data_IF_520459902108
#
_entry.id   IF_520459902108
#
_cell.length_a   1.000
_cell.length_b   1.000
_cell.length_c   1.000
_cell.angle_alpha   90.00
_cell.angle_beta   90.00
_cell.angle_gamma   90.00
#
_symmetry.space_group_name_H-M   'P 1'
#
loop_
_entity.id
_entity.type
_entity.pdbx_description
1 polymer ?
#
# COMPACT_ATOMS: atom_id res chain seq x y z
N UNK A 1 1.16 5.88 1.21
CA UNK A 1 0.49 6.28 -0.25
C UNK A 1 1.88 6.90 -1.04
N UNK A 2 3.29 6.66 -0.40
CA UNK A 2 4.35 6.84 -1.30
C UNK A 2 4.78 5.74 -2.74
N UNK A 3 4.50 4.98 -2.19
CA UNK A 3 4.78 3.32 -3.56
C UNK A 3 4.29 3.53 -5.28
N UNK A 4 3.16 4.28 -5.00
CA UNK A 4 2.35 4.58 -6.52
C UNK A 4 3.51 5.11 -8.03
N UNK A 5 4.09 5.90 -7.65
CA UNK A 5 5.17 6.37 -8.79
C UNK A 5 5.98 5.34 -9.40
N UNK A 6 6.35 4.59 -8.51
CA UNK A 6 7.31 3.64 -8.60
C UNK A 6 6.96 2.89 -10.04
N UNK A 7 5.70 2.30 -10.23
CA UNK A 7 4.84 1.92 -11.38
C UNK A 7 5.76 2.65 -12.62
N UNK A 8 5.23 3.96 -12.51
CA UNK A 8 5.63 4.67 -13.83
C UNK A 8 7.02 4.91 -14.03
N UNK A 9 7.60 5.15 -12.83
CA UNK A 9 9.36 4.80 -13.05
C UNK A 9 9.52 3.51 -13.62
N UNK A 10 8.92 2.41 -12.88
CA UNK A 10 9.32 1.14 -13.80
C UNK A 10 8.76 1.20 -15.24
N UNK A 11 7.71 1.67 -15.64
CA UNK A 11 7.34 1.71 -17.08
C UNK A 11 8.40 2.76 -18.12
N UNK A 12 8.59 4.22 -17.39
CA UNK A 12 9.07 4.81 -18.33
C UNK A 12 10.64 5.04 -17.91
N UNK A 13 11.32 5.08 -17.45
CA UNK A 13 12.86 5.28 -16.62
C UNK A 13 13.12 3.81 -15.95
N UNK A 14 12.68 2.37 -17.01
CA UNK A 14 13.66 1.23 -16.08
C UNK A 14 15.12 1.45 -15.82
N UNK A 15 15.83 2.08 -16.65
CA UNK A 15 17.06 2.36 -16.89
C UNK A 15 18.20 2.76 -15.83
N UNK A 16 16.90 3.70 -15.07
CA UNK A 16 17.84 4.93 -14.55
C UNK A 16 17.74 4.25 -12.94
N UNK A 17 16.90 3.02 -12.87
CA UNK A 17 16.68 1.94 -11.49
C UNK A 17 17.57 1.23 -11.05
N UNK A 18 18.70 1.68 -10.38
CA UNK A 18 19.48 0.28 -9.61
C UNK A 18 18.51 -0.82 -8.91
N UNK A 19 17.47 -0.04 -8.08
CA UNK A 19 16.68 -0.80 -7.84
C UNK A 19 15.42 -0.55 -7.07
N UNK A 20 14.22 -1.08 -6.80
CA UNK A 20 13.27 -0.82 -6.07
C UNK A 20 12.90 -1.52 -4.60
N UNK A 21 12.00 -1.14 -3.77
CA UNK A 21 11.37 -1.87 -3.27
C UNK A 21 10.18 -1.05 -2.22
N UNK A 22 9.12 -1.58 -2.83
CA UNK A 22 7.62 -1.12 -2.51
C UNK A 22 6.99 -1.85 -1.24
N UNK A 23 6.69 -0.72 -0.24
CA UNK A 23 6.37 -1.47 1.15
C UNK A 23 4.64 -1.56 1.03
N UNK A 24 3.85 -2.43 1.42
CA UNK A 24 2.53 -1.95 1.37
C UNK A 24 2.52 -1.29 0.36
N UNK A 25 2.24 -1.72 -1.39
CA UNK A 25 2.13 -0.69 -2.26
C UNK A 25 0.22 -0.95 -2.32
N UNK A 26 -0.27 0.38 -2.89
CA UNK A 26 -1.34 0.47 -3.01
C UNK A 26 -1.74 -0.43 -4.39
N UNK A 27 -3.29 -0.90 -4.27
CA UNK A 27 -3.47 -1.04 -5.25
C UNK A 27 -4.94 -0.60 -5.99
N UNK A 28 -4.94 -0.36 -7.76
CA UNK A 28 -5.64 0.41 -8.14
C UNK A 28 -6.66 -1.28 -8.87
N UNK A 29 -7.73 -0.83 -8.38
CA UNK A 29 -9.01 -2.01 -8.47
C UNK A 29 -9.29 -1.61 -10.18
N UNK A 30 -8.93 -0.33 -10.96
CA UNK A 30 -8.82 -0.24 -12.38
C UNK A 30 -8.05 -0.86 -12.95
N UNK A 31 -7.17 -1.69 -12.46
CA UNK A 31 -6.04 -2.37 -13.73
C UNK A 31 -6.78 -3.49 -14.16
N UNK A 32 -6.54 -3.29 -15.65
CA UNK A 32 -7.50 -4.47 -16.44
C UNK A 32 -7.01 -5.76 -16.56
N UNK A 33 -6.14 -5.97 -16.11
CA UNK A 33 -5.01 -7.81 -15.78
C UNK A 33 -5.28 -7.57 -14.44
N UNK A 34 -6.84 -7.63 -13.66
CA UNK A 34 -6.92 -8.01 -12.44
C UNK A 34 -8.11 -8.84 -12.71
N UNK A 35 -8.69 -10.28 -12.28
CA UNK A 35 -9.74 -11.02 -12.66
C UNK A 35 -10.60 -10.60 -12.00
N UNK A 36 -11.68 -10.56 -12.53
CA UNK A 36 -12.54 -9.82 -11.88
C UNK A 36 -13.14 -10.33 -11.05
N UNK A 37 -13.36 -12.10 -10.84
CA UNK A 37 -13.51 -12.84 -9.79
C UNK A 37 -12.80 -12.74 -8.47
N UNK A 38 -11.11 -12.18 -8.88
CA UNK A 38 -10.83 -11.40 -7.54
C UNK A 38 -10.58 -10.10 -6.93
N UNK A 39 -11.54 -9.71 -7.55
CA UNK A 39 -11.59 -7.91 -7.20
C UNK A 39 -13.53 -7.82 -7.21
N UNK A 40 -14.23 -8.93 -7.16
CA UNK A 40 -16.02 -8.45 -7.22
C UNK A 40 -15.86 -8.66 -5.92
N UNK A 41 -15.67 -9.36 -5.03
CA UNK A 41 -16.02 -9.47 -3.88
C UNK A 41 -15.26 -9.25 -2.84
N UNK A 42 -14.26 -8.08 -3.00
CA UNK A 42 -13.27 -7.11 -1.96
C UNK A 42 -14.59 -5.78 -2.10
N UNK A 43 -15.22 -5.83 -0.92
CA UNK A 43 -15.87 -4.65 -0.27
C UNK A 43 -15.29 -3.50 -0.67
N UNK A 44 -13.69 -3.09 -0.77
CA UNK A 44 -12.54 -2.38 -0.54
C UNK A 44 -12.62 -1.45 -1.76
N UNK A 45 -13.33 -2.69 -2.79
CA UNK A 45 -13.26 -1.73 -4.44
C UNK A 45 -14.49 -0.60 -4.44
N UNK A 46 -15.51 -0.89 -3.85
CA UNK A 46 -16.73 -0.09 -4.01
C UNK A 46 -16.76 1.06 -2.79
N UNK A 47 -16.16 0.86 -1.65
CA UNK A 47 -15.32 1.80 -0.95
C UNK A 47 -14.42 2.79 -1.61
N UNK A 48 -13.03 2.55 -2.11
CA UNK A 48 -12.33 2.74 -3.13
C UNK A 48 -13.25 3.78 -4.13
N UNK A 49 -14.10 3.35 -4.64
CA UNK A 49 -14.62 4.06 -5.85
C UNK A 49 -15.34 5.11 -5.43
N UNK A 50 -16.27 5.13 -3.96
CA UNK A 50 -17.19 5.83 -3.79
C UNK A 50 -16.53 7.19 -3.16
N UNK A 51 -15.14 6.85 -2.47
CA UNK A 51 -14.11 7.72 -1.67
C UNK A 51 -13.46 8.37 -3.39
N UNK A 52 -13.23 7.76 -4.17
CA UNK A 52 -12.59 8.80 -5.59
C UNK A 52 -13.00 9.89 -6.02
N UNK A 53 -14.93 9.25 -5.81
CA UNK A 53 -15.89 10.11 -6.77
C UNK A 53 -15.65 11.18 -5.46
N UNK A 54 -15.99 11.03 -4.48
CA UNK A 54 -16.34 11.95 -3.07
C UNK A 54 -15.12 13.26 -3.52
N UNK A 55 -13.58 12.71 -3.36
CA UNK A 55 -12.55 13.27 -3.44
C UNK A 55 -12.42 14.16 -5.19
N UNK A 56 -12.61 13.55 -5.78
CA UNK A 56 -12.72 14.36 -6.79
C UNK A 56 -14.06 15.21 -7.43
N UNK A 57 -15.09 15.34 -6.93
CA UNK A 57 -16.02 16.22 -7.22
C UNK A 57 -16.65 17.23 -6.02
N UNK A 58 -16.34 16.51 -4.98
CA UNK A 58 -17.29 17.24 -3.62
C UNK A 58 -15.55 17.34 -2.60
N UNK A 59 -14.93 17.99 -2.94
CA UNK A 59 -13.49 17.86 -2.03
C UNK A 59 -13.52 18.74 -0.31
N UNK A 60 -14.97 19.21 -0.72
CA UNK A 60 -14.89 20.07 0.56
C UNK A 60 -15.80 19.31 1.64
N UNK A 61 -16.67 18.55 1.21
CA UNK A 61 -17.31 17.64 2.06
C UNK A 61 -16.52 16.21 2.09
N UNK A 62 -15.66 16.01 1.35
CA UNK A 62 -14.85 15.47 2.17
C UNK A 62 -13.90 15.50 3.48
N UNK A 63 -13.34 17.08 2.82
CA UNK A 63 -12.58 17.80 4.23
C UNK A 63 -13.34 17.83 5.29
N UNK A 64 -14.54 18.35 5.35
CA UNK A 64 -15.71 18.04 6.64
C UNK A 64 -15.94 16.59 7.49
N UNK A 65 -15.70 15.76 6.56
CA UNK A 65 -16.06 14.55 6.92
C UNK A 65 -15.29 13.77 7.71
N UNK A 66 -13.71 14.08 7.09
CA UNK A 66 -12.65 13.53 7.35
C UNK A 66 -12.08 14.20 9.02
N UNK A 67 -12.31 15.18 8.92
CA UNK A 67 -12.13 16.17 10.20
C UNK A 67 -12.79 16.13 11.07
N UNK A 68 -14.08 15.24 10.86
CA UNK A 68 -15.08 15.36 12.28
C UNK A 68 -14.70 13.94 12.50
N UNK A 69 -14.80 12.56 11.71
CA UNK A 69 -15.24 11.36 11.73
C UNK A 69 -14.25 10.28 11.49
N UNK A 70 -12.68 10.56 10.88
CA UNK A 70 -11.33 9.38 10.36
C UNK A 70 -10.69 9.88 11.34
N UNK A 71 -10.32 10.50 12.39
CA UNK A 71 -9.09 10.35 13.09
C UNK A 71 -9.99 10.82 14.54
N UNK A 72 -10.43 9.60 15.50
CA UNK A 72 -10.50 10.41 16.60
C UNK A 72 -9.11 9.82 17.35
N UNK A 73 -9.18 10.59 18.60
CA UNK A 73 -7.94 10.54 19.30
C UNK A 73 -7.13 9.25 19.38
N UNK A 74 -5.47 9.73 19.98
CA UNK A 74 -4.84 8.26 19.76
C UNK A 74 -5.57 7.01 20.40
N UNK A 75 -6.39 7.30 21.95
CA UNK A 75 -7.03 6.89 22.83
C UNK A 75 -8.47 5.55 22.23
N UNK A 76 -8.42 6.36 20.74
CA UNK A 76 -9.76 5.50 20.34
C UNK A 76 -8.83 4.72 18.41
N UNK A 77 -8.00 5.19 18.53
CA UNK A 77 -7.24 3.73 17.51
C UNK A 77 -6.80 2.55 18.45
N UNK A 78 -6.57 2.74 19.66
CA UNK A 78 -6.29 1.43 20.41
C UNK A 78 -7.91 0.87 20.63
N UNK A 79 -8.89 1.23 19.97
CA UNK A 79 -10.40 0.85 19.82
C UNK A 79 -11.06 0.75 19.14
N UNK A 80 -10.50 0.91 17.45
CA UNK A 80 -10.77 0.63 16.16
C UNK A 80 -10.26 -0.67 15.83
N UNK A 81 -10.44 -1.75 15.95
CA UNK A 81 -9.69 -2.95 15.39
C UNK A 81 -9.87 -3.09 13.73
N UNK A 82 -10.13 -2.35 12.91
CA UNK A 82 -11.02 -2.46 11.83
C UNK A 82 -10.20 -2.27 10.29
N UNK A 83 -9.01 -1.58 11.16
CA UNK A 83 -8.03 -1.22 10.18
C UNK A 83 -6.60 -1.44 9.98
N UNK A 84 -6.03 -1.68 11.40
CA UNK A 84 -4.76 -2.32 12.01
C UNK A 84 -4.68 -3.59 12.71
N UNK A 85 -3.48 -4.35 12.78
CA UNK A 85 -3.70 -5.35 13.36
C UNK A 85 -2.65 -5.23 14.58
N UNK A 86 -2.60 -6.45 15.50
CA UNK A 86 -1.82 -6.25 16.45
C UNK A 86 -0.57 -5.11 16.90
N UNK A 87 -0.07 -5.67 15.79
CA UNK A 87 1.52 -5.11 15.45
C UNK A 87 1.86 -3.92 15.08
N UNK A 88 0.45 -3.55 14.39
CA UNK A 88 0.33 -2.10 13.63
C UNK A 88 0.53 -1.34 14.90
N UNK A 89 -0.83 -1.40 15.98
CA UNK A 89 -1.17 -1.03 17.19
C UNK A 89 0.15 -0.55 17.89
N UNK A 90 0.65 -1.73 18.13
CA UNK A 90 2.12 -1.77 18.99
C UNK A 90 3.40 -0.70 18.51
N UNK A 91 3.60 -0.49 17.13
CA UNK A 91 4.09 -0.11 16.15
C UNK A 91 3.93 1.58 16.52
N UNK A 92 2.41 1.96 15.92
CA UNK A 92 1.86 3.27 16.41
C UNK A 92 2.18 3.78 17.87
N UNK A 93 1.95 2.90 18.76
CA UNK A 93 2.25 3.65 20.32
C UNK A 93 3.81 4.17 20.03
N UNK A 94 4.78 3.43 19.52
CA UNK A 94 6.16 3.45 19.73
C UNK A 94 6.50 4.46 18.97
N UNK A 95 5.61 5.12 18.03
CA UNK A 95 5.92 5.98 17.03
C UNK A 95 5.31 7.34 17.71
N UNK A 96 5.62 8.74 16.80
CA UNK A 96 4.84 9.55 16.89
C UNK A 96 3.45 9.69 15.81
N UNK A 97 3.34 8.71 15.42
CA UNK A 97 2.23 8.83 14.05
C UNK A 97 2.48 8.82 12.96
N UNK A 98 2.01 9.38 12.27
CA UNK A 98 1.44 10.06 10.78
C UNK A 98 0.82 11.57 11.40
N UNK A 99 2.14 12.39 11.79
CA UNK A 99 1.97 14.04 12.07
C UNK A 99 0.91 14.51 10.60
N UNK A 100 0.67 14.40 9.62
CA UNK A 100 0.26 15.08 8.65
C UNK A 100 -1.39 14.15 8.65
N UNK A 101 -1.73 13.08 9.05
CA UNK A 101 -2.83 12.55 9.57
C UNK A 101 -3.57 13.25 10.97
N UNK A 102 -3.19 14.00 11.37
CA UNK A 102 -4.04 14.02 12.69
C UNK A 102 -4.56 15.25 12.37
N UNK A 103 -5.77 15.36 13.03
CA UNK A 103 -7.36 15.90 12.70
C UNK A 103 -6.82 17.77 12.41
N UNK A 104 -6.19 17.92 12.96
CA UNK A 104 -5.82 19.65 13.48
C UNK A 104 -4.93 19.72 12.17
N UNK A 105 -4.41 18.70 11.45
CA UNK A 105 -3.16 18.96 10.36
C UNK A 105 -4.47 18.98 9.28
N UNK A 106 -5.26 18.05 9.35
CA UNK A 106 -6.54 17.91 7.74
C UNK A 106 -7.30 19.02 7.90
N UNK A 107 -7.46 20.07 8.87
CA UNK A 107 -7.82 21.39 8.67
C UNK A 107 -7.06 21.96 7.94
N UNK A 108 -5.38 22.21 7.77
CA UNK A 108 -4.75 22.62 6.93
C UNK A 108 -4.98 22.10 5.53
N UNK A 109 -5.40 23.31 4.27
CA UNK A 109 -6.11 23.14 3.39
C UNK A 109 -4.78 22.58 2.65
N UNK A 110 -3.29 23.26 2.51
CA UNK A 110 -2.12 22.21 1.87
C UNK A 110 -2.03 20.93 1.91
N UNK A 111 -2.32 20.75 3.40
CA UNK A 111 -2.51 18.81 3.52
C UNK A 111 -3.16 18.20 3.25
N UNK A 112 -4.21 18.50 3.22
CA UNK A 112 -5.52 18.31 2.88
C UNK A 112 -5.74 18.10 0.96
N UNK A 113 -5.27 18.83 0.44
CA UNK A 113 -5.09 18.98 -0.64
C UNK A 113 -4.19 18.30 -1.30
N UNK A 114 -3.09 17.78 -0.60
CA UNK A 114 -1.66 16.99 -1.18
C UNK A 114 -2.32 15.71 -0.77
N UNK A 115 -2.71 15.51 0.68
CA UNK A 115 -3.14 13.73 -0.02
C UNK A 115 -3.94 13.54 -0.34
N UNK A 116 -5.31 14.30 -0.80
CA UNK A 116 -6.76 14.32 -1.78
C UNK A 116 -5.73 14.12 -3.13
N UNK A 117 -4.45 14.48 -3.47
CA UNK A 117 -3.64 14.55 -4.65
C UNK A 117 -3.52 13.00 -4.81
N UNK A 118 -2.55 12.84 -3.92
CA UNK A 118 -1.99 11.62 -3.93
C UNK A 118 -3.31 10.39 -3.98
N UNK A 119 -4.32 10.43 -3.16
CA UNK A 119 -5.10 9.12 -3.23
C UNK A 119 -6.31 9.46 -4.65
N UNK A 120 -6.33 10.19 -5.51
CA UNK A 120 -6.30 10.85 -6.87
C UNK A 120 -5.77 10.15 -7.68
N UNK A 121 -4.08 10.21 -7.44
CA UNK A 121 -3.32 9.54 -8.38
C UNK A 121 -2.93 8.12 -8.37
N UNK A 122 -3.28 7.62 -7.08
CA UNK A 122 -3.35 6.13 -6.59
C UNK A 122 -4.30 5.28 -7.56
N UNK A 123 -5.49 5.95 -7.31
CA UNK A 123 -6.81 4.93 -7.63
C UNK A 123 -7.42 6.46 -8.81
N UNK A 124 -6.66 6.83 -9.77
CA UNK A 124 -7.09 7.22 -11.08
C UNK A 124 -7.26 6.55 -12.11
N UNK A 125 -6.87 7.56 -13.47
CA UNK A 125 -7.24 6.29 -14.50
C UNK A 125 -5.29 6.04 -14.87
N UNK A 126 -4.91 4.95 -15.03
CA UNK A 126 -3.49 5.08 -15.55
C UNK A 126 -3.48 5.01 -16.78
N UNK A 127 -2.62 5.14 -17.57
CA UNK A 127 -2.47 4.88 -19.04
C UNK A 127 -1.75 3.70 -19.08
N UNK A 128 -1.18 2.92 -18.56
CA UNK A 128 -0.38 1.52 -18.55
C UNK A 128 -1.27 1.12 -17.25
N UNK A 129 -0.92 -0.49 -17.16
CA UNK A 129 -1.25 -1.43 -16.76
C UNK A 129 0.30 -2.19 -16.16
N UNK A 130 0.50 -1.77 -14.44
CA UNK A 130 1.47 -2.52 -14.05
C UNK A 130 2.00 -3.90 -14.41
N UNK A 131 1.04 -4.64 -14.70
CA UNK A 131 0.87 -6.41 -14.56
C UNK A 131 1.57 -6.75 -16.44
N UNK A 132 1.46 -5.38 -17.34
CA UNK A 132 1.90 -5.64 -18.23
C UNK A 132 3.42 -5.08 -18.61
N UNK A 133 4.10 -4.81 -17.58
CA UNK A 133 5.12 -4.38 -18.03
C UNK A 133 6.44 -5.50 -18.00
N UNK A 134 7.52 -5.51 -19.16
CA UNK A 134 8.31 -6.61 -19.31
C UNK A 134 9.00 -6.54 -18.18
N UNK A 135 10.14 -7.37 -17.69
CA UNK A 135 11.14 -7.16 -16.64
C UNK A 135 12.00 -6.11 -16.94
N UNK A 136 12.44 -5.21 -16.09
CA UNK A 136 13.31 -4.26 -16.36
C UNK A 136 14.94 -4.73 -16.56
N UNK A 137 15.07 -6.08 -16.26
CA UNK A 137 16.20 -6.67 -16.11
C UNK A 137 17.23 -6.43 -15.34
N UNK A 138 17.70 -4.67 -15.47
CA UNK A 138 19.13 -4.71 -14.33
C UNK A 138 18.54 -4.04 -12.87
N UNK A 139 16.92 -3.58 -13.11
CA UNK A 139 16.62 -2.85 -11.73
C UNK A 139 15.86 -4.52 -10.88
N UNK A 140 16.28 -4.46 -9.57
CA UNK A 140 16.02 -5.54 -8.75
C UNK A 140 14.50 -5.16 -8.05
N UNK A 141 13.29 -5.82 -7.93
CA UNK A 141 12.01 -5.17 -7.97
C UNK A 141 11.56 -6.45 -6.69
N UNK A 142 11.54 -5.11 -5.43
CA UNK A 142 10.47 -5.89 -4.36
C UNK A 142 9.49 -5.66 -3.91
N UNK A 143 8.17 -5.88 -3.14
CA UNK A 143 7.25 -6.08 -3.20
C UNK A 143 7.24 -6.83 -1.61
N UNK A 144 6.77 -5.83 -0.43
CA UNK A 144 6.74 -6.31 0.78
C UNK A 144 5.37 -6.30 1.02
N UNK A 145 4.79 -7.25 1.97
CA UNK A 145 3.30 -7.12 2.01
C UNK A 145 3.13 -7.82 3.34
N UNK A 146 2.04 -7.15 4.45
CA UNK A 146 1.47 -7.50 5.06
C UNK A 146 0.50 -8.83 5.45
N UNK A 147 0.51 -9.90 5.38
CA UNK A 147 -0.53 -10.96 5.39
C UNK A 147 -1.87 -10.33 6.18
N UNK A 148 -1.93 -9.49 7.08
CA UNK A 148 -3.11 -8.99 8.19
C UNK A 148 -3.22 -7.82 7.44
N UNK A 149 -2.70 -7.63 6.36
CA UNK A 149 -2.73 -5.52 5.81
C UNK A 149 -4.60 -5.42 5.95
N UNK A 150 -5.21 -4.67 6.52
CA UNK A 150 -7.06 -4.62 6.22
C UNK A 150 -6.65 -3.48 5.27
N UNK A 151 -6.23 -2.98 4.84
CA UNK A 151 -6.32 -1.97 3.80
C UNK A 151 -5.86 -2.36 2.26
N UNK A 152 -4.89 -3.27 2.35
CA UNK A 152 -4.58 -3.49 0.78
C UNK A 152 -4.63 -5.04 1.25
N UNK A 153 -5.20 -5.37 0.67
CA UNK A 153 -5.39 -7.63 0.32
C UNK A 153 -4.24 -8.20 -0.32
N UNK A 154 -3.54 -8.68 0.72
CA UNK A 154 -2.27 -9.60 0.05
C UNK A 154 -2.33 -10.33 -0.90
N UNK A 155 -3.74 -10.76 -1.06
CA UNK A 155 -4.13 -11.95 -2.08
C UNK A 155 -4.06 -10.78 -3.84
N UNK A 156 -3.92 -9.61 -3.71
CA UNK A 156 -4.09 -9.00 -5.00
C UNK A 156 -2.21 -8.92 -5.51
N UNK A 157 -1.50 -8.76 -4.04
CA UNK A 157 -0.15 -8.34 -4.30
C UNK A 157 0.17 -9.89 -5.29
N UNK A 158 0.05 -10.90 -4.36
CA UNK A 158 0.34 -12.16 -4.70
C UNK A 158 0.03 -12.44 -6.18
N UNK A 159 -1.57 -11.98 -6.77
CA UNK A 159 -1.47 -12.16 -8.48
C UNK A 159 -0.81 -11.66 -8.88
N UNK A 160 -0.30 -10.16 -8.52
CA UNK A 160 0.62 -9.25 -9.02
C UNK A 160 1.72 -9.98 -9.14
N UNK A 161 2.36 -10.65 -7.97
CA UNK A 161 4.04 -11.31 -8.33
C UNK A 161 4.28 -12.31 -9.09
N UNK A 162 2.70 -13.23 -8.97
CA UNK A 162 2.64 -14.33 -10.04
C UNK A 162 3.08 -14.16 -11.68
N UNK A 163 2.10 -13.26 -11.69
CA UNK A 163 1.91 -12.36 -12.91
C UNK A 163 3.04 -11.74 -13.81
N UNK A 164 4.13 -10.97 -12.69
CA UNK A 164 5.24 -10.65 -12.73
C UNK A 164 6.46 -11.26 -12.11
N UNK A 165 6.87 -12.39 -12.67
CA UNK A 165 8.07 -13.47 -12.23
C UNK A 165 9.51 -12.55 -11.46
N UNK A 166 9.51 -11.21 -11.96
CA UNK A 166 10.68 -10.68 -11.85
C UNK A 166 10.58 -9.91 -10.48
N UNK A 167 9.24 -10.14 -10.18
CA UNK A 167 9.02 -9.14 -8.37
C UNK A 167 9.68 -10.12 -7.91
N UNK A 168 10.16 -9.95 -6.81
CA UNK A 168 10.49 -10.35 -5.55
C UNK A 168 9.77 -10.29 -4.12
N UNK A 169 8.59 -10.93 -4.32
CA UNK A 169 7.84 -11.22 -3.36
C UNK A 169 8.00 -11.60 -2.10
N UNK A 170 7.79 -10.52 -0.96
CA UNK A 170 8.37 -10.68 0.77
C UNK A 170 6.60 -10.44 1.40
N UNK A 171 6.48 -11.32 1.76
CA UNK A 171 5.23 -11.90 3.08
C UNK A 171 5.11 -11.88 4.58
N UNK A 172 5.13 -10.70 5.58
CA UNK A 172 4.87 -10.49 6.56
C UNK A 172 3.63 -10.94 7.21
N UNK A 173 3.86 -12.57 7.88
CA UNK A 173 2.73 -13.38 8.38
C UNK A 173 1.89 -12.88 9.30
N UNK A 174 2.27 -12.13 10.15
CA UNK A 174 1.39 -11.71 11.46
C UNK A 174 1.89 -10.18 10.95
N UNK A 175 2.19 -8.78 9.97
CA UNK A 175 2.08 -7.98 9.05
C UNK A 175 0.91 -7.18 9.09
N UNK A 176 0.74 -6.21 9.52
CA UNK A 176 -0.71 -5.19 8.78
C UNK A 176 -0.04 -4.11 7.99
N UNK A 177 -0.66 -2.79 7.82
CA UNK A 177 0.03 -1.38 6.76
C UNK A 177 1.14 -0.85 6.78
N UNK A 178 1.51 -0.93 8.64
CA UNK A 178 2.53 -0.49 8.97
C UNK A 178 3.67 -0.92 9.00
N UNK A 179 3.82 -1.76 8.46
CA UNK A 179 5.10 -2.35 7.87
C UNK A 179 6.17 -1.84 8.59
N UNK A 180 6.59 -0.57 7.68
CA UNK A 180 7.96 0.87 8.01
C UNK A 180 8.27 0.97 8.96
N UNK A 181 7.37 0.80 10.48
CA UNK A 181 7.26 0.88 11.70
C UNK A 181 7.56 -0.27 12.38
N UNK A 182 7.93 -1.39 12.21
CA UNK A 182 8.25 -2.60 12.92
C UNK A 182 9.98 -2.63 12.42
N UNK A 183 10.62 -3.06 13.85
CA UNK A 183 11.27 -3.54 13.79
C UNK A 183 12.42 -4.42 13.37
N UNK A 184 13.47 -3.41 12.98
CA UNK A 184 14.41 -4.30 12.07
C UNK A 184 13.72 -4.81 10.65
N UNK A 185 12.48 -4.64 10.12
CA UNK A 185 12.12 -4.46 9.08
C UNK A 185 12.77 -3.75 7.68
N UNK A 186 13.41 -2.10 8.77
CA UNK A 186 13.52 -1.45 7.60
C UNK A 186 14.77 -1.69 6.98
N UNK A 187 16.01 -2.23 8.16
CA UNK A 187 16.71 -3.05 8.09
C UNK A 187 16.94 -4.15 6.97
N UNK A 188 15.86 -5.10 7.23
CA UNK A 188 15.82 -6.48 6.33
C UNK A 188 15.65 -5.72 4.64
N UNK A 189 15.00 -4.79 4.54
CA UNK A 189 14.37 -3.88 3.42
C UNK A 189 15.62 -4.13 2.96
N UNK A 190 16.70 -3.08 3.41
CA UNK A 190 17.54 -2.74 2.54
C UNK A 190 18.70 -3.84 2.81
N UNK A 191 18.66 -4.48 3.43
CA UNK A 191 19.90 -5.57 3.10
C UNK A 191 19.13 -6.78 1.58
N UNK A 192 18.09 -6.90 1.71
CA UNK A 192 17.40 -7.20 0.44
C UNK A 192 18.02 -6.63 -0.64
N UNK A 193 17.78 -5.36 -0.88
CA UNK A 193 17.96 -4.37 -1.69
C UNK A 193 19.63 -4.82 -2.40
N UNK A 194 20.59 -4.13 -1.20
CA UNK A 194 21.35 -4.06 -1.37
C UNK A 194 22.58 -5.47 -1.31
N UNK A 195 22.40 -5.94 -0.48
CA UNK A 195 23.01 -7.54 -0.39
C UNK A 195 22.31 -8.93 -1.14
N UNK A 196 21.40 -9.01 -1.74
CA UNK A 196 20.59 -9.53 -2.29
C UNK A 196 20.27 -10.83 -0.91
N UNK A 197 20.11 -10.78 -0.07
CA UNK A 197 19.53 -11.56 1.55
C UNK A 197 18.46 -11.55 1.06
N UNK A 198 18.35 -13.19 1.30
CA UNK A 198 16.90 -13.73 1.29
C UNK A 198 16.91 -14.03 3.30
N UNK A 199 15.43 -13.14 3.38
CA UNK A 199 14.95 -13.06 4.83
C UNK A 199 13.77 -14.64 4.56
N UNK A 200 14.67 -15.90 4.45
CA UNK A 200 13.34 -16.73 4.61
C UNK A 200 12.18 -16.45 5.73
N UNK A 201 11.86 -16.07 6.57
CA UNK A 201 10.80 -15.57 7.76
C UNK A 201 9.75 -14.93 6.60
N UNK A 202 10.27 -13.97 5.58
CA UNK A 202 9.43 -13.24 5.02
C UNK A 202 8.80 -14.40 3.59
N UNK A 203 9.30 -15.06 3.30
CA UNK A 203 8.70 -16.11 2.32
C UNK A 203 7.03 -16.34 2.10
N UNK A 204 6.52 -16.01 0.93
CA UNK A 204 5.21 -16.42 1.37
C UNK A 204 4.99 -17.97 1.88
N UNK A 205 4.07 -17.64 2.72
CA UNK A 205 3.78 -19.70 3.36
C UNK A 205 3.18 -20.25 1.78
N UNK A 206 4.21 -21.14 1.36
CA UNK A 206 3.73 -22.29 0.28
C UNK A 206 2.10 -22.79 0.76
N UNK A 207 2.18 -23.25 2.26
CA UNK A 207 1.03 -23.97 2.57
C UNK A 207 -0.29 -23.43 2.93
N UNK A 208 -0.69 -22.10 2.48
CA UNK A 208 -1.60 -21.18 2.12
C UNK A 208 -2.10 -21.02 1.10
N UNK A 209 -1.72 -21.28 0.05
CA UNK A 209 -1.75 -20.98 -1.30
C UNK A 209 -2.80 -21.96 -1.66
N UNK A 210 -3.86 -22.93 -1.37
CA UNK A 210 -4.83 -23.82 -1.68
C UNK A 210 -5.78 -23.57 -0.49
N UNK A 211 -6.78 -21.79 -0.48
CA UNK A 211 -7.81 -21.70 0.18
C UNK A 211 -8.72 -20.64 -0.64
#
# INVERSE_FOLDING_TARGET
>A
MGSYPIWSCLKYIPERLAGVAMVVPVINYRWPSFPVSLTREDYRRSLVKLLYWIAKHTPRLLQWWVTQKWFPSPSVMEKKPGFFNKRDIEALMKTEGFPMLTKERLRERCVFDTLRNDFLACYGDWDFDPMELSNPNESCVHIWQGHEDKIVPFELQRYISRKLPWIQYHEVSDGGHFLVHYNGLCEAIVRAMLLGEEHHLYRPDADKIVS
#
